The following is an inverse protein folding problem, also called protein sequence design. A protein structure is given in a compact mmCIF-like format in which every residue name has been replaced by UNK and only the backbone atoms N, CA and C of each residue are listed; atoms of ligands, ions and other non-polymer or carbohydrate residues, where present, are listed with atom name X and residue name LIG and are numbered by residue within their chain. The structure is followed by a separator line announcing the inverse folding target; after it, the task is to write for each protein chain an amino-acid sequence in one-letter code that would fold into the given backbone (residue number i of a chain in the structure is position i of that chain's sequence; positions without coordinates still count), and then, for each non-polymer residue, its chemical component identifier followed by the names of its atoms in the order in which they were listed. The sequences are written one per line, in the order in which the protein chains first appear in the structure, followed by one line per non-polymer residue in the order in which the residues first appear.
data_IF_824023977755
#
_entry.id   IF_824023977755
#
_cell.length_a   1.000
_cell.length_b   1.000
_cell.length_c   1.000
_cell.angle_alpha   90.00
_cell.angle_beta   90.00
_cell.angle_gamma   90.00
#
_symmetry.space_group_name_H-M   'P 1'
#
loop_
_entity.id
_entity.type
_entity.pdbx_description
1 polymer ?
#
# COMPACT_ATOMS: atom_id res chain seq x y z
N UNK A 1 -2.91 -14.26 23.50
CA UNK A 1 -2.39 -13.62 22.17
C UNK A 1 -1.00 -14.52 21.36
N UNK A 2 -1.38 -14.39 20.38
CA UNK A 2 -0.06 -15.37 19.33
C UNK A 2 0.98 -14.22 19.44
N UNK A 3 2.29 -14.11 20.13
CA UNK A 3 3.42 -12.80 19.99
C UNK A 3 3.33 -12.81 18.46
N UNK A 4 3.47 -11.40 17.95
CA UNK A 4 3.24 -11.14 17.10
C UNK A 4 4.85 -11.11 16.46
N UNK A 5 5.06 -11.17 14.63
CA UNK A 5 6.25 -11.73 13.74
C UNK A 5 7.67 -11.59 14.37
N UNK A 6 8.60 -12.37 14.98
CA UNK A 6 9.54 -11.95 15.15
C UNK A 6 10.35 -10.99 14.35
N UNK A 7 11.35 -10.00 15.02
CA UNK A 7 11.71 -8.57 14.59
C UNK A 7 10.91 -7.64 13.72
N UNK A 8 9.39 -7.49 14.25
CA UNK A 8 8.38 -6.52 14.53
C UNK A 8 8.00 -5.95 15.80
N UNK A 9 7.88 -4.57 16.10
CA UNK A 9 7.48 -4.10 17.16
C UNK A 9 6.34 -3.52 17.10
N UNK A 10 5.61 -4.48 18.56
CA UNK A 10 4.04 -4.36 18.89
C UNK A 10 3.64 -2.77 18.98
N UNK A 11 2.82 -2.75 19.54
CA UNK A 11 2.03 -1.71 20.15
C UNK A 11 1.73 -1.95 21.47
N UNK A 12 2.26 -0.90 22.71
CA UNK A 12 2.09 -1.42 23.84
C UNK A 12 0.70 -1.45 24.50
N UNK A 13 0.79 -2.30 25.75
CA UNK A 13 -0.89 -2.68 25.45
C UNK A 13 -1.84 -1.74 25.98
N UNK A 14 -1.03 -0.71 26.78
CA UNK A 14 -2.46 0.66 26.89
C UNK A 14 -2.46 0.87 25.71
N UNK A 15 -1.80 1.47 24.41
CA UNK A 15 -2.43 1.82 23.29
C UNK A 15 -3.36 0.42 22.54
N UNK A 16 -3.09 -0.70 22.36
CA UNK A 16 -3.90 -1.90 21.97
C UNK A 16 -5.28 -1.58 22.73
N UNK A 17 -5.23 -1.68 24.25
CA UNK A 17 -6.92 -1.38 24.88
C UNK A 17 -7.57 -0.67 24.16
N UNK A 18 -6.77 1.24 24.21
CA UNK A 18 -7.48 1.86 24.06
C UNK A 18 -8.29 2.27 22.33
N UNK A 19 -7.33 1.32 21.63
CA UNK A 19 -7.74 1.01 20.16
C UNK A 19 -8.58 0.40 19.81
N UNK A 20 -8.80 -0.92 20.52
CA UNK A 20 -10.37 -1.65 21.12
C UNK A 20 -11.23 -1.54 21.47
N UNK A 21 -11.09 -0.47 22.28
CA UNK A 21 -12.20 0.28 23.12
C UNK A 21 -12.66 1.40 22.32
N UNK A 22 -12.14 1.78 21.24
CA UNK A 22 -12.34 3.06 20.45
C UNK A 22 -12.98 2.61 19.31
N UNK A 23 -12.91 1.21 19.31
CA UNK A 23 -13.54 0.60 18.13
C UNK A 23 -12.76 0.71 17.34
N UNK A 24 -11.40 1.02 16.58
CA UNK A 24 -10.66 1.46 15.67
C UNK A 24 -10.28 -0.20 15.01
N UNK A 25 -9.97 -0.94 16.07
CA UNK A 25 -9.37 -2.47 15.94
C UNK A 25 -10.68 -3.45 15.93
N UNK A 26 -11.06 -4.16 15.47
CA UNK A 26 -11.96 -5.13 15.51
C UNK A 26 -12.34 -6.56 15.55
N UNK A 27 -10.78 -6.66 15.34
CA UNK A 27 -10.25 -8.67 15.02
C UNK A 27 -10.42 -8.93 14.34
N UNK A 28 -10.76 -8.07 12.90
CA UNK A 28 -11.21 -8.83 11.34
C UNK A 28 -9.77 -8.71 10.95
N UNK A 29 -9.57 -10.46 10.32
CA UNK A 29 -8.75 -10.29 9.54
C UNK A 29 -8.63 -9.79 8.08
N UNK A 30 -8.03 -9.23 7.11
CA UNK A 30 -8.09 -8.72 5.64
C UNK A 30 -8.79 -9.71 4.88
N UNK A 31 -8.28 -11.34 4.73
CA UNK A 31 -8.89 -12.55 4.26
C UNK A 31 -9.77 -12.12 4.90
N UNK A 32 -10.53 -12.52 5.78
CA UNK A 32 -12.01 -12.42 6.72
C UNK A 32 -13.01 -11.74 5.65
N UNK A 33 -12.60 -10.46 5.71
CA UNK A 33 -12.87 -9.28 5.06
C UNK A 33 -13.64 -9.97 4.01
N UNK A 34 -12.78 -10.00 2.80
CA UNK A 34 -13.00 -10.75 1.46
C UNK A 34 -14.29 -11.55 1.70
N UNK A 35 -14.37 -12.86 2.55
CA UNK A 35 -14.89 -13.93 2.65
C UNK A 35 -16.66 -13.23 3.06
N UNK A 36 -16.55 -12.03 4.13
CA UNK A 36 -17.53 -11.96 4.65
C UNK A 36 -18.27 -10.73 3.64
N UNK A 37 -17.61 -9.59 2.88
CA UNK A 37 -17.81 -9.17 1.21
C UNK A 37 -18.62 -10.53 0.13
N UNK A 38 -17.82 -11.61 -0.07
CA UNK A 38 -18.54 -12.45 -0.66
C UNK A 38 -19.84 -13.12 -0.43
N UNK A 39 -19.90 -13.47 1.33
CA UNK A 39 -21.56 -14.18 1.39
C UNK A 39 -22.35 -12.44 1.52
N UNK A 40 -22.16 -11.68 1.35
CA UNK A 40 -22.97 -10.27 1.60
C UNK A 40 -23.35 -10.11 0.46
N UNK A 41 -22.47 -9.78 -0.87
CA UNK A 41 -22.56 -9.44 -2.12
C UNK A 41 -22.12 -10.52 -3.25
N UNK A 42 -21.92 -11.70 -3.06
CA UNK A 42 -21.62 -12.50 -4.18
C UNK A 42 -21.57 -12.59 -5.24
N UNK A 43 -22.95 -12.22 -6.21
CA UNK A 43 -22.96 -12.08 -7.23
C UNK A 43 -22.54 -10.37 -7.92
N UNK A 44 -21.87 -9.38 -6.83
CA UNK A 44 -21.45 -7.81 -7.27
C UNK A 44 -20.30 -8.20 -8.29
N UNK A 45 -20.10 -7.36 -9.06
CA UNK A 45 -18.14 -7.44 -9.48
C UNK A 45 -17.68 -6.87 -8.59
N UNK A 46 -16.60 -7.38 -8.00
CA UNK A 46 -15.35 -7.15 -6.99
C UNK A 46 -14.43 -6.38 -8.64
N UNK A 47 -13.80 -7.05 -9.28
CA UNK A 47 -12.89 -6.99 -9.70
C UNK A 47 -12.91 -7.17 -11.19
N UNK A 48 -12.03 -5.66 -11.66
CA UNK A 48 -12.03 -5.67 -13.44
C UNK A 48 -11.01 -5.83 -13.60
N UNK A 49 -10.10 -6.28 -15.16
CA UNK A 49 -9.20 -5.61 -15.64
C UNK A 49 -9.61 -5.98 -17.03
N UNK A 50 -9.41 -5.35 -18.06
CA UNK A 50 -9.95 -5.48 -19.42
C UNK A 50 -11.12 -5.85 -19.89
N UNK A 51 -11.22 -7.55 -20.05
CA UNK A 51 -12.37 -7.70 -20.22
C UNK A 51 -12.57 -8.38 -19.25
N UNK A 52 -11.95 -9.18 -18.42
CA UNK A 52 -11.81 -9.84 -17.30
C UNK A 52 -12.83 -9.32 -16.16
N UNK A 53 -14.09 -10.06 -15.74
CA UNK A 53 -14.49 -9.26 -14.46
C UNK A 53 -14.97 -10.66 -13.48
N UNK A 54 -14.48 -10.23 -12.23
CA UNK A 54 -14.56 -11.15 -11.23
C UNK A 54 -15.82 -10.97 -10.28
N UNK A 55 -16.80 -11.69 -9.98
CA UNK A 55 -17.63 -11.82 -9.12
C UNK A 55 -17.37 -11.68 -7.71
N UNK A 56 -17.63 -11.39 -6.16
CA UNK A 56 -16.78 -11.02 -5.16
C UNK A 56 -17.02 -12.99 -4.80
N UNK A 57 -18.31 -13.80 -5.25
CA UNK A 57 -18.09 -15.01 -4.86
C UNK A 57 -16.85 -15.66 -6.13
N UNK A 58 -16.79 -15.45 -7.09
CA UNK A 58 -15.84 -15.87 -7.72
C UNK A 58 -13.90 -15.48 -7.19
N UNK A 59 -14.08 -14.04 -6.49
CA UNK A 59 -12.89 -13.92 -6.66
C UNK A 59 -12.50 -14.48 -4.74
N UNK A 60 -13.32 -14.71 -3.64
CA UNK A 60 -13.34 -15.53 -2.87
C UNK A 60 -13.25 -16.58 -2.66
N UNK A 61 -13.57 -17.44 -3.93
CA UNK A 61 -13.71 -18.66 -4.65
C UNK A 61 -11.71 -19.27 -5.27
N UNK A 62 -11.59 -18.39 -6.29
CA UNK A 62 -10.34 -18.45 -6.40
C UNK A 62 -9.54 -18.10 -5.12
N UNK A 63 -9.34 -17.35 -4.42
CA UNK A 63 -8.71 -17.15 -3.04
C UNK A 63 -8.61 -18.64 -2.50
N UNK A 64 -9.40 -19.11 -2.39
CA UNK A 64 -9.80 -20.64 -1.15
C UNK A 64 -8.96 -21.32 -1.62
N UNK A 65 -8.99 -21.38 -3.19
CA UNK A 65 -8.15 -22.69 -4.11
C UNK A 65 -6.79 -22.15 -4.27
N UNK A 66 -6.99 -21.00 -4.62
CA UNK A 66 -5.25 -20.48 -4.40
C UNK A 66 -4.80 -20.89 -3.38
N UNK A 67 -5.37 -20.69 -1.98
CA UNK A 67 -4.52 -20.49 -0.51
C UNK A 67 -4.42 -22.48 -0.80
N UNK A 68 -5.41 -22.87 -0.78
CA UNK A 68 -5.41 -24.55 -0.75
C UNK A 68 -3.76 -25.06 -1.90
N UNK A 69 -3.75 -24.47 -3.18
CA UNK A 69 -2.45 -24.37 -3.62
C UNK A 69 -1.18 -24.01 -2.63
N UNK A 70 -1.15 -22.98 -2.55
CA UNK A 70 0.06 -22.70 -1.68
C UNK A 70 0.25 -23.58 -0.44
N UNK A 71 -0.70 -23.77 0.70
CA UNK A 71 -0.77 -24.73 1.48
C UNK A 71 0.02 -25.97 0.76
N UNK A 72 -0.29 -27.06 -0.41
CA UNK A 72 0.16 -28.18 -0.65
C UNK A 72 1.60 -28.27 -1.54
N UNK A 73 1.63 -26.85 -1.80
CA UNK A 73 3.19 -26.88 -1.83
C UNK A 73 4.07 -26.25 -0.43
N UNK A 74 4.00 -26.40 0.69
CA UNK A 74 4.43 -26.61 1.66
C UNK A 74 4.66 -24.51 2.18
N UNK A 75 3.82 -23.97 1.68
CA UNK A 75 4.00 -22.58 1.92
C UNK A 75 2.89 -22.57 3.31
N UNK A 76 3.58 -21.90 4.95
CA UNK A 76 3.64 -22.11 5.76
C UNK A 76 3.33 -20.90 6.69
N UNK A 77 2.19 -20.51 7.70
CA UNK A 77 1.94 -19.54 8.61
C UNK A 77 3.48 -18.71 9.37
N UNK A 78 3.49 -17.52 9.35
CA UNK A 78 4.70 -16.67 9.58
C UNK A 78 5.63 -16.62 8.13
N UNK A 79 5.80 -17.62 7.35
CA UNK A 79 6.53 -17.31 6.15
C UNK A 79 6.69 -16.10 4.99
N UNK A 80 7.47 -15.55 4.67
CA UNK A 80 7.49 -14.17 4.23
C UNK A 80 7.56 -14.52 2.31
N UNK A 81 7.09 -14.32 1.78
CA UNK A 81 6.85 -13.83 0.07
C UNK A 81 6.95 -13.09 -0.46
N UNK A 82 7.42 -12.93 -1.57
CA UNK A 82 7.72 -11.58 -2.18
C UNK A 82 7.12 -11.60 -2.92
N UNK A 83 6.37 -10.09 -3.17
CA UNK A 83 5.26 -10.35 -4.46
C UNK A 83 5.29 -9.37 -5.20
N UNK A 84 5.38 -9.33 -6.59
CA UNK A 84 6.19 -7.91 -7.46
C UNK A 84 5.28 -8.55 -8.64
N UNK A 85 4.11 -8.15 -8.75
CA UNK A 85 3.26 -8.04 -9.79
C UNK A 85 2.65 -6.91 -10.26
N UNK A 86 2.50 -6.27 -11.75
CA UNK A 86 1.90 -5.39 -12.01
C UNK A 86 0.35 -5.69 -11.27
N UNK A 87 -0.66 -4.84 -12.46
CA UNK A 87 -1.83 -4.33 -12.22
C UNK A 87 -2.21 -5.23 -12.66
N UNK A 88 -2.94 -7.02 -12.00
CA UNK A 88 -3.50 -7.98 -12.60
C UNK A 88 -4.43 -8.86 -11.45
N UNK A 89 -5.62 -9.02 -12.12
CA UNK A 89 -6.10 -10.06 -11.41
C UNK A 89 -5.64 -10.79 -9.86
N UNK A 90 -4.42 -11.12 -10.45
CA UNK A 90 -3.50 -12.32 -9.87
C UNK A 90 -2.98 -11.20 -8.82
N UNK A 91 -2.87 -10.33 -8.82
CA UNK A 91 -2.11 -9.55 -7.58
C UNK A 91 -2.85 -9.47 -6.24
N UNK A 92 -4.27 -9.25 -6.48
CA UNK A 92 -5.41 -9.21 -5.78
C UNK A 92 -5.38 -10.51 -5.05
N UNK A 93 -5.49 -11.82 -5.76
CA UNK A 93 -5.75 -12.86 -5.28
C UNK A 93 -4.72 -13.48 -4.72
N UNK A 94 -3.50 -13.44 -5.10
CA UNK A 94 -2.08 -13.96 -4.59
C UNK A 94 -2.41 -13.10 -3.15
N UNK A 95 -2.11 -11.71 -3.10
CA UNK A 95 -1.81 -11.34 -2.10
C UNK A 95 -3.29 -11.69 -0.54
N UNK A 96 -4.54 -11.84 -1.22
CA UNK A 96 -5.03 -12.78 -0.26
C UNK A 96 -5.31 -13.79 0.11
N UNK A 97 -4.68 -14.64 -1.09
CA UNK A 97 -4.46 -16.51 -0.52
C UNK A 97 -2.78 -16.57 0.38
N UNK A 98 -2.35 -15.51 0.59
CA UNK A 98 -0.83 -15.92 0.89
C UNK A 98 -1.63 -15.52 2.68
N UNK A 99 -1.82 -14.20 2.97
CA UNK A 99 -3.03 -13.63 3.90
C UNK A 99 -3.76 -14.55 4.39
N UNK A 100 -4.72 -15.84 3.49
CA UNK A 100 -5.26 -16.97 4.25
C UNK A 100 -4.53 -18.04 4.67
N UNK A 101 -3.20 -18.25 4.15
CA UNK A 101 -2.41 -19.25 4.32
C UNK A 101 -1.78 -18.66 5.76
N UNK A 102 -1.96 -17.40 6.10
CA UNK A 102 -0.62 -16.95 7.19
C UNK A 102 0.59 -16.61 6.56
N UNK A 103 0.76 -16.68 5.70
CA UNK A 103 2.10 -16.52 4.82
C UNK A 103 2.07 -14.75 4.81
N UNK A 104 3.20 -14.06 5.13
CA UNK A 104 3.53 -12.49 4.85
C UNK A 104 3.82 -12.16 3.48
N UNK A 105 2.74 -11.67 3.00
CA UNK A 105 3.36 -10.92 1.42
C UNK A 105 4.88 -9.59 1.64
N UNK A 106 4.91 -9.64 1.36
CA UNK A 106 6.54 -8.57 0.40
C UNK A 106 5.91 -7.86 -0.39
N UNK A 107 5.25 -6.89 -0.63
CA UNK A 107 5.11 -6.07 -1.58
C UNK A 107 5.68 -5.10 -1.79
N UNK A 108 6.31 -5.94 -3.59
CA UNK A 108 7.38 -5.55 -3.62
C UNK A 108 7.32 -4.06 -5.26
N UNK A 109 7.62 -3.02 -5.52
CA UNK A 109 7.57 -2.37 -6.65
C UNK A 109 8.40 -2.86 -8.11
N UNK A 110 7.50 -3.14 -9.10
CA UNK A 110 8.15 -3.58 -10.20
C UNK A 110 9.05 -3.36 -10.74
N UNK A 111 9.74 -1.83 -10.45
CA UNK A 111 10.54 -1.36 -10.35
C UNK A 111 11.87 -1.75 -9.93
N UNK A 112 11.93 -2.38 -8.94
CA UNK A 112 12.83 -2.86 -8.10
C UNK A 112 13.71 -4.17 -8.80
N UNK A 113 15.00 -4.32 -9.06
CA UNK A 113 15.75 -5.14 -9.40
C UNK A 113 16.41 -6.19 -8.85
N UNK A 114 17.52 -6.58 -8.85
CA UNK A 114 18.45 -8.15 -8.06
C UNK A 114 18.59 -7.17 -6.98
N UNK A 115 19.63 -6.22 -6.86
CA UNK A 115 20.10 -5.62 -5.79
C UNK A 115 18.96 -5.78 -4.48
N UNK A 116 17.49 -5.09 -5.12
CA UNK A 116 17.03 -4.82 -4.43
C UNK A 116 15.84 -6.28 -3.49
N UNK A 117 15.34 -6.89 -4.89
CA UNK A 117 15.29 -8.36 -4.33
C UNK A 117 15.71 -8.83 -4.09
N UNK A 118 16.75 -9.28 -3.63
CA UNK A 118 17.75 -9.87 -3.04
C UNK A 118 17.94 -9.57 -1.64
N UNK A 119 17.71 -8.67 -1.29
CA UNK A 119 17.86 -7.65 -0.36
C UNK A 119 16.86 -7.97 0.58
N UNK A 120 15.55 -7.91 -0.14
CA UNK A 120 14.42 -8.15 0.97
C UNK A 120 14.31 -9.14 0.95
N UNK A 121 14.86 -10.35 0.02
CA UNK A 121 14.50 -11.99 0.11
C UNK A 121 15.43 -12.45 1.82
N UNK A 122 16.84 -11.74 1.68
CA UNK A 122 17.41 -11.63 3.03
C UNK A 122 17.37 -11.46 4.37
N UNK A 123 16.78 -10.53 3.93
CA UNK A 123 16.20 -9.69 5.35
C UNK A 123 14.79 -9.93 5.82
N UNK A 124 13.80 -10.70 5.18
CA UNK A 124 12.78 -11.23 5.65
C UNK A 124 12.88 -12.95 5.55
N UNK A 125 14.16 -13.64 4.82
CA UNK A 125 14.26 -14.47 4.73
C UNK A 125 13.12 -15.31 3.99
N UNK A 126 12.59 -15.16 2.98
CA UNK A 126 11.38 -15.35 1.96
C UNK A 126 12.23 -16.33 1.36
N UNK A 127 10.75 -17.17 1.41
CA UNK A 127 10.46 -18.94 1.20
C UNK A 127 10.28 -19.00 -0.51
N UNK A 128 9.53 -17.86 -0.65
CA UNK A 128 8.91 -17.44 -1.93
C UNK A 128 8.89 -16.37 -2.43
N UNK A 129 9.03 -16.40 -3.92
CA UNK A 129 8.65 -15.25 -4.76
C UNK A 129 7.65 -15.29 -5.77
N UNK A 130 6.72 -14.64 -5.84
CA UNK A 130 5.74 -14.42 -6.82
C UNK A 130 5.96 -13.30 -7.88
N UNK A 131 6.01 -13.50 -8.95
CA UNK A 131 6.46 -12.05 -10.22
C UNK A 131 5.89 -12.47 -11.38
N UNK A 132 5.97 -11.83 -12.58
CA UNK A 132 6.09 -12.10 -13.75
C UNK A 132 7.05 -13.07 -14.36
N UNK A 133 6.79 -13.85 -15.10
CA UNK A 133 7.71 -14.26 -16.03
C UNK A 133 8.35 -13.36 -16.58
N UNK A 134 8.35 -12.55 -17.88
CA UNK A 134 8.56 -11.25 -18.27
C UNK A 134 8.20 -9.77 -18.51
N UNK A 135 8.63 -8.99 -18.36
CA UNK A 135 7.21 -7.47 -17.75
C UNK A 135 8.36 -6.38 -18.59
N UNK A 136 7.86 -5.62 -20.08
CA UNK A 136 8.17 -4.95 -20.36
C UNK A 136 9.95 -5.01 -20.77
N UNK A 137 9.91 -6.28 -21.11
CA UNK A 137 11.19 -6.65 -21.89
C UNK A 137 12.29 -7.31 -20.73
N UNK A 138 11.65 -6.99 -19.15
CA UNK A 138 12.78 -7.47 -18.35
C UNK A 138 12.47 -8.82 -17.91
N UNK A 139 13.35 -9.84 -17.92
CA UNK A 139 13.39 -11.50 -17.51
C UNK A 139 13.43 -11.60 -15.53
N UNK A 140 12.35 -11.61 -15.25
CA UNK A 140 11.78 -11.63 -13.83
C UNK A 140 11.62 -12.98 -13.14
N UNK A 141 12.22 -13.43 -13.96
CA UNK A 141 12.46 -15.29 -13.45
C UNK A 141 13.71 -15.70 -13.40
N UNK A 142 14.34 -15.14 -14.60
CA UNK A 142 15.87 -15.02 -14.41
C UNK A 142 16.63 -14.43 -13.14
N UNK A 143 16.15 -13.23 -13.36
CA UNK A 143 16.43 -12.67 -11.86
C UNK A 143 16.27 -13.46 -10.39
N UNK A 144 14.96 -14.24 -10.25
CA UNK A 144 14.65 -15.10 -8.86
C UNK A 144 15.36 -16.11 -9.07
N UNK A 145 15.85 -16.66 -10.26
CA UNK A 145 16.74 -18.00 -10.55
C UNK A 145 18.29 -17.40 -9.51
N UNK A 146 18.50 -16.34 -9.95
CA UNK A 146 20.09 -15.55 -10.13
C UNK A 146 19.91 -15.62 -8.12
N UNK A 147 18.81 -15.37 -7.42
CA UNK A 147 18.76 -14.90 -5.96
C UNK A 147 18.64 -16.17 -5.20
N UNK A 148 17.93 -17.20 -5.95
CA UNK A 148 17.82 -18.43 -5.08
C UNK A 148 19.37 -19.39 -5.31
N UNK A 149 19.90 -19.22 -6.42
CA UNK A 149 21.49 -19.85 -6.42
C UNK A 149 22.44 -18.96 -5.38
N UNK A 150 21.83 -17.84 -5.25
CA UNK A 150 22.94 -16.87 -4.54
C UNK A 150 22.51 -17.18 -2.90
N UNK A 151 21.78 -18.14 -2.28
CA UNK A 151 21.11 -17.99 -0.82
C UNK A 151 20.13 -18.79 -0.86
N UNK A 152 20.13 -19.20 0.54
CA UNK A 152 19.11 -20.66 1.40
C UNK A 152 17.96 -20.50 1.70
N UNK A 153 17.56 -18.91 1.45
CA UNK A 153 15.70 -19.36 1.56
C UNK A 153 14.95 -18.97 0.80
N UNK A 154 15.10 -18.45 -0.34
CA UNK A 154 14.26 -18.60 -1.55
C UNK A 154 14.40 -20.29 -2.49
N UNK A 155 13.30 -21.08 -2.00
CA UNK A 155 13.01 -22.19 -2.70
C UNK A 155 12.03 -22.44 -3.54
N UNK A 156 10.82 -21.90 -3.58
CA UNK A 156 9.62 -21.10 -4.39
C UNK A 156 9.61 -20.24 -5.55
N UNK A 157 9.17 -19.94 -6.34
CA UNK A 157 9.20 -19.18 -7.67
C UNK A 157 7.73 -19.81 -8.13
N UNK A 158 6.71 -18.42 -7.98
CA UNK A 158 5.22 -18.61 -8.84
C UNK A 158 5.53 -17.60 -10.19
N UNK A 159 5.58 -17.72 -11.26
CA UNK A 159 5.73 -17.00 -12.15
C UNK A 159 4.41 -16.85 -13.28
N UNK A 160 3.74 -15.03 -13.39
CA UNK A 160 2.84 -14.92 -14.32
C UNK A 160 3.49 -14.79 -15.62
N UNK A 161 2.74 -16.22 -16.10
CA UNK A 161 2.90 -16.44 -17.71
C UNK A 161 2.12 -15.80 -18.76
N UNK A 162 2.68 -15.41 -19.38
CA UNK A 162 1.76 -14.36 -20.69
C UNK A 162 0.80 -15.62 -21.24
N UNK A 163 -0.63 -15.81 -21.61
CA UNK A 163 -1.16 -16.63 -22.41
C UNK A 163 -1.15 -17.17 -23.57
N UNK A 164 -0.41 -18.42 -23.50
CA UNK A 164 0.62 -19.08 -24.96
C UNK A 164 2.39 -18.93 -25.01
N UNK A 165 2.63 -18.35 -23.79
CA UNK A 165 4.27 -18.15 -23.97
C UNK A 165 4.69 -19.33 -23.26
N UNK A 166 5.63 -19.92 -23.69
CA UNK A 166 6.64 -21.02 -23.44
C UNK A 166 7.31 -20.75 -22.50
N UNK A 167 7.14 -21.28 -20.84
CA UNK A 167 8.15 -21.06 -19.95
C UNK A 167 9.43 -21.68 -20.55
N UNK A 168 10.51 -20.41 -19.97
CA UNK A 168 12.13 -21.28 -20.40
C UNK A 168 12.12 -22.77 -19.00
N UNK A 169 11.24 -22.03 -17.92
CA UNK A 169 11.34 -23.24 -16.73
C UNK A 169 10.14 -24.61 -16.82
N UNK A 170 9.65 -24.47 -17.93
CA UNK A 170 8.71 -25.84 -18.53
C UNK A 170 7.15 -26.05 -17.43
N UNK A 171 7.16 -25.09 -16.47
CA UNK A 171 5.67 -25.10 -15.74
C UNK A 171 5.75 -26.25 -14.47
N UNK A 172 6.79 -27.02 -14.44
CA UNK A 172 7.33 -27.53 -13.22
C UNK A 172 9.13 -27.75 -12.99
N UNK A 173 9.36 -26.85 -12.32
CA UNK A 173 10.88 -27.55 -12.50
C UNK A 173 11.93 -26.78 -11.44
N UNK A 174 12.48 -27.80 -11.22
CA UNK A 174 13.75 -27.64 -9.86
C UNK A 174 15.37 -26.79 -10.46
N UNK A 175 15.55 -26.30 -9.99
CA UNK A 175 16.65 -25.54 -10.27
C UNK A 175 17.68 -26.41 -9.68
N UNK A 176 19.17 -26.27 -10.21
CA UNK A 176 20.34 -27.00 -9.02
C UNK A 176 20.65 -26.21 -7.61
N UNK A 177 19.97 -25.43 -7.05
CA UNK A 177 19.86 -24.63 -6.04
C UNK A 177 18.54 -25.12 -5.06
N UNK A 178 17.94 -26.44 -5.40
CA UNK A 178 16.35 -26.74 -5.22
C UNK A 178 15.29 -26.08 -5.14
N UNK A 179 15.62 -24.82 -5.79
CA UNK A 179 14.24 -24.06 -5.83
C UNK A 179 13.40 -24.68 -7.09
N UNK A 180 12.29 -24.78 -6.46
CA UNK A 180 11.22 -25.43 -7.37
C UNK A 180 10.13 -24.02 -8.12
N UNK A 181 9.73 -23.97 -9.51
CA UNK A 181 9.04 -22.75 -9.66
C UNK A 181 8.19 -23.71 -10.44
N UNK A 182 7.17 -22.65 -10.58
CA UNK A 182 5.33 -22.83 -11.29
C UNK A 182 4.69 -22.05 -11.54
N UNK A 183 4.17 -22.29 -12.70
CA UNK A 183 3.58 -21.45 -13.21
C UNK A 183 2.65 -20.61 -12.04
N UNK A 184 1.82 -19.45 -11.70
CA UNK A 184 1.30 -19.53 -10.94
C UNK A 184 -0.39 -19.32 -11.38
N UNK A 185 -0.78 -19.20 -12.54
CA UNK A 185 -2.14 -20.14 -12.89
C UNK A 185 -2.10 -21.93 -12.57
N UNK A 186 -1.09 -22.44 -12.03
CA UNK A 186 -1.13 -24.10 -11.58
C UNK A 186 -1.56 -23.99 -10.53
N UNK A 187 -1.53 -22.81 -9.50
CA UNK A 187 -1.59 -23.07 -7.86
C UNK A 187 -2.98 -22.97 -7.58
N UNK A 188 -3.67 -24.30 -7.60
CA UNK A 188 -4.96 -24.52 -7.73
C UNK A 188 -5.27 -25.79 -6.97
N UNK A 189 -5.75 -25.69 -5.92
CA UNK A 189 -6.52 -27.06 -5.25
C UNK A 189 -7.65 -27.17 -4.52
N UNK A 190 -8.40 -27.78 -4.07
CA UNK A 190 -9.79 -27.38 -3.55
C UNK A 190 -9.65 -27.48 -1.93
N UNK A 191 -10.69 -26.00 -1.52
CA UNK A 191 -10.15 -25.03 -0.81
C UNK A 191 -10.28 -26.29 0.78
N UNK A 192 -9.25 -25.56 1.81
CA UNK A 192 -9.17 -26.62 2.54
C UNK A 192 -9.53 -25.91 3.85
N UNK A 193 -10.15 -26.61 5.11
CA UNK A 193 -10.19 -25.39 6.56
C UNK A 193 -9.69 -24.35 6.64
N UNK A 194 -10.50 -23.21 7.15
CA UNK A 194 -9.94 -22.06 7.22
C UNK A 194 -8.68 -22.34 8.49
N UNK A 195 -7.57 -21.49 8.36
CA UNK A 195 -6.71 -21.13 9.81
C UNK A 195 -7.38 -20.46 10.23
N UNK A 196 -7.29 -20.77 11.68
CA UNK A 196 -7.84 -19.58 12.90
C UNK A 196 -6.44 -18.52 12.81
N UNK A 197 -6.62 -17.01 12.77
CA UNK A 197 -5.58 -16.33 12.46
C UNK A 197 -5.99 -15.38 13.46
N UNK A 198 -5.00 -14.56 14.22
CA UNK A 198 -4.88 -13.60 15.17
C UNK A 198 -4.97 -11.80 14.15
N UNK A 199 -5.96 -11.27 14.13
CA UNK A 199 -5.49 -10.11 13.24
C UNK A 199 -4.79 -9.30 13.70
N UNK A 200 -3.77 -9.16 15.28
CA UNK A 200 -2.72 -8.64 15.93
C UNK A 200 -1.53 -9.25 15.19
N UNK A 201 -1.60 -10.21 13.89
CA UNK A 201 -0.33 -10.50 13.51
C UNK A 201 -0.38 -9.60 12.02
N UNK A 202 1.09 -9.62 11.75
CA UNK A 202 1.92 -8.85 10.36
C UNK A 202 0.77 -9.48 9.65
N UNK A 203 -0.01 -9.18 8.44
CA UNK A 203 -0.52 -9.21 7.53
C UNK A 203 0.25 -9.02 6.16
N UNK A 204 1.16 -7.86 6.11
CA UNK A 204 1.96 -8.03 5.03
C UNK A 204 3.00 -7.13 5.19
N UNK A 205 4.39 -7.01 4.44
CA UNK A 205 5.14 -5.25 4.64
C UNK A 205 4.80 -4.60 3.49
N UNK A 206 5.13 -4.01 3.73
CA UNK A 206 4.99 -2.62 2.54
C UNK A 206 6.27 -2.15 2.78
N UNK A 207 6.66 -1.03 1.82
CA UNK A 207 8.43 -1.09 1.56
C UNK A 207 8.30 0.94 1.71
N UNK A 208 9.09 1.45 2.94
CA UNK A 208 9.38 2.76 2.65
C UNK A 208 10.57 3.10 2.18
N UNK A 209 10.65 4.03 1.43
CA UNK A 209 11.31 4.86 0.82
C UNK A 209 12.64 5.14 1.50
N UNK A 210 13.62 5.19 1.54
CA UNK A 210 14.26 5.69 2.51
C UNK A 210 16.03 5.60 1.53
N UNK A 211 16.29 7.07 1.36
CA UNK A 211 17.64 7.17 0.73
C UNK A 211 18.26 6.63 -0.37
N UNK A 212 19.37 6.43 -0.40
CA UNK A 212 20.64 5.41 -0.86
C UNK A 212 20.72 4.45 -0.65
N UNK A 213 19.85 4.01 0.69
CA UNK A 213 20.27 2.95 1.45
C UNK A 213 18.99 1.63 0.75
N UNK A 214 19.45 0.60 1.42
CA UNK A 214 18.74 -0.87 0.87
C UNK A 214 16.73 -0.41 1.26
N UNK A 215 15.33 -0.78 0.47
CA UNK A 215 14.24 -0.24 1.30
C UNK A 215 14.25 -1.09 2.77
N UNK A 216 13.33 -0.10 3.55
CA UNK A 216 13.07 -0.70 4.69
C UNK A 216 11.61 -1.04 4.68
N UNK A 217 11.57 -2.10 5.78
CA UNK A 217 10.64 -3.00 5.80
C UNK A 217 9.29 -2.82 6.62
N UNK A 218 8.39 -2.10 6.43
CA UNK A 218 7.06 -1.68 6.75
C UNK A 218 6.00 -2.64 7.81
N UNK A 219 5.80 -3.46 8.53
CA UNK A 219 5.45 -4.27 8.86
C UNK A 219 3.93 -3.60 9.77
N UNK A 220 2.82 -4.33 8.45
CA UNK A 220 1.02 -3.74 9.06
C UNK A 220 0.63 -4.93 9.07
N UNK A 221 -0.17 -5.07 10.21
CA UNK A 221 -1.03 -6.16 10.83
C UNK A 221 -2.47 -5.62 10.35
N UNK A 222 -3.11 -7.21 10.62
CA UNK A 222 -4.60 -6.85 9.72
C UNK A 222 -5.20 -5.69 10.35
N UNK A 223 -5.42 -6.13 11.93
CA UNK A 223 -6.35 -4.80 12.61
C UNK A 223 -5.89 -3.43 12.22
N UNK A 224 -4.62 -2.87 12.19
CA UNK A 224 -4.17 -1.38 11.99
C UNK A 224 -4.29 -1.31 10.52
N UNK A 225 -4.22 -1.77 9.42
CA UNK A 225 -4.32 -1.81 8.12
C UNK A 225 -6.26 -1.60 7.59
N UNK A 226 -7.17 -2.76 8.39
CA UNK A 226 -8.08 -2.87 7.85
C UNK A 226 -9.23 -1.77 8.46
N UNK A 227 -8.38 -1.03 9.92
CA UNK A 227 -8.46 0.05 10.69
C UNK A 227 -8.59 1.27 9.28
N UNK A 228 -7.49 1.81 9.23
CA UNK A 228 -6.73 2.67 8.39
C UNK A 228 -7.87 2.67 6.62
N UNK A 229 -8.15 1.60 6.36
CA UNK A 229 -8.79 1.27 5.14
C UNK A 229 -10.33 1.40 4.72
N UNK A 230 -10.58 1.14 6.08
CA UNK A 230 -12.61 1.47 6.76
C UNK A 230 -12.35 3.05 7.05
N UNK A 231 -11.44 3.34 7.90
CA UNK A 231 -11.49 5.12 8.39
C UNK A 231 -11.91 5.67 7.04
N UNK A 232 -10.50 5.77 6.18
CA UNK A 232 -10.40 6.27 4.59
C UNK A 232 -11.69 6.10 4.03
N UNK A 233 -12.47 4.97 3.42
CA UNK A 233 -13.38 4.90 2.87
C UNK A 233 -14.91 5.48 3.33
N UNK A 234 -15.20 5.33 4.92
CA UNK A 234 -16.20 6.34 5.69
C UNK A 234 -15.87 7.60 5.38
N UNK A 235 -14.48 8.02 5.45
CA UNK A 235 -14.42 9.72 5.15
C UNK A 235 -15.35 10.18 3.99
N UNK A 236 -14.69 9.36 3.32
CA UNK A 236 -15.17 9.65 1.30
C UNK A 236 -16.55 8.95 1.37
N UNK A 237 -17.05 8.58 1.71
CA UNK A 237 -18.52 7.89 2.07
C UNK A 237 -18.53 6.78 0.85
N UNK A 238 -17.21 6.06 0.37
CA UNK A 238 -17.38 5.32 -0.14
C UNK A 238 -18.74 4.12 0.28
N UNK A 239 -19.54 3.80 -0.68
CA UNK A 239 -20.91 2.86 -1.08
C UNK A 239 -20.69 1.50 -2.11
N UNK A 240 -21.27 0.60 -2.23
CA UNK A 240 -21.08 -0.96 -3.04
C UNK A 240 -22.01 0.34 -4.08
N UNK A 241 -21.94 1.20 -4.73
CA UNK A 241 -22.34 1.69 -6.30
C UNK A 241 -21.11 1.79 -6.79
N UNK A 242 -19.96 2.40 -5.60
CA UNK A 242 -18.67 3.25 -6.40
C UNK A 242 -17.98 1.93 -7.12
N UNK A 243 -16.92 2.89 -8.01
CA UNK A 243 -16.00 1.97 -8.87
C UNK A 243 -14.59 2.73 -8.56
N UNK A 244 -13.88 1.82 -8.14
CA UNK A 244 -12.61 2.23 -7.87
C UNK A 244 -11.62 1.97 -8.86
N UNK A 245 -10.56 3.34 -9.68
CA UNK A 245 -9.54 2.63 -10.70
C UNK A 245 -8.52 2.69 -9.64
N UNK A 246 -7.74 1.74 -9.41
CA UNK A 246 -6.14 1.28 -9.22
C UNK A 246 -5.42 1.87 -10.76
N UNK A 247 -5.27 3.31 -10.61
CA UNK A 247 -4.20 3.67 -11.95
C UNK A 247 -2.82 3.82 -11.50
N UNK A 248 -2.40 3.62 -9.83
CA UNK A 248 -0.70 3.70 -9.32
C UNK A 248 -0.90 1.98 -9.40
N UNK A 249 0.34 1.77 -9.10
CA UNK A 249 0.61 0.12 -8.93
C UNK A 249 0.09 -0.19 -7.60
N UNK A 250 -0.61 -1.58 -7.88
CA UNK A 250 -1.75 -2.27 -6.94
C UNK A 250 -0.65 -2.32 -5.65
N UNK A 251 0.54 -2.78 -5.75
CA UNK A 251 1.10 -3.06 -4.06
C UNK A 251 1.95 -1.61 -3.42
N UNK A 252 1.23 -0.58 -4.35
CA UNK A 252 1.84 1.08 -3.26
C UNK A 252 0.69 0.78 -2.02
N UNK A 253 1.00 1.22 -1.00
CA UNK A 253 -0.21 1.93 0.37
C UNK A 253 -1.22 2.57 -0.30
N UNK A 254 -1.25 3.47 -1.18
CA UNK A 254 -2.29 4.33 -1.92
C UNK A 254 -3.39 3.55 -2.15
N UNK A 255 -2.72 2.91 -3.06
CA UNK A 255 -3.73 2.29 -4.15
C UNK A 255 -4.00 1.14 -2.71
N UNK A 256 -3.34 0.71 -2.91
CA UNK A 256 -3.88 -0.77 -1.83
C UNK A 256 -4.95 -0.38 -0.58
N UNK A 257 -4.99 0.74 0.21
CA UNK A 257 -5.58 0.61 1.36
C UNK A 257 -5.71 2.54 1.97
N UNK A 258 -6.20 3.25 0.83
CA UNK A 258 -6.67 4.68 1.66
C UNK A 258 -7.47 5.69 0.59
N UNK A 259 -8.91 4.86 0.33
CA UNK A 259 -9.11 3.88 0.64
C UNK A 259 -9.06 2.66 0.04
N UNK A 260 -8.26 2.78 -1.35
CA UNK A 260 -7.93 1.69 -2.54
C UNK A 260 -8.41 0.58 -2.01
N UNK A 261 -7.80 -0.29 -2.96
CA UNK A 261 -8.39 -1.80 -3.25
C UNK A 261 -9.25 -2.09 -1.79
N UNK A 262 -8.31 -2.57 -0.60
CA UNK A 262 -9.08 -3.05 0.26
C UNK A 262 -10.20 -2.03 1.19
N UNK A 263 -10.40 -0.57 0.92
CA UNK A 263 -11.48 -0.32 1.40
C UNK A 263 -12.75 -0.26 0.15
N UNK A 264 -12.31 -0.04 -1.03
CA UNK A 264 -13.90 -0.88 -1.92
C UNK A 264 -14.15 -1.79 -1.89
N UNK A 265 -12.88 -3.10 -1.71
CA UNK A 265 -13.61 -4.40 -1.57
C UNK A 265 -14.16 -3.74 -0.45
N UNK A 266 -14.25 -3.18 0.84
CA UNK A 266 -14.70 -3.41 1.85
C UNK A 266 -16.14 -3.23 2.01
N UNK A 267 -16.40 -2.24 1.21
CA UNK A 267 -17.99 -1.89 1.03
C UNK A 267 -18.91 -2.02 0.36
N UNK A 268 -18.41 -3.42 -0.24
CA UNK A 268 -19.10 -3.69 -2.03
C UNK A 268 -19.08 -3.41 -3.16
N UNK A 269 -18.49 -2.79 -3.13
CA UNK A 269 -18.03 -2.08 -4.34
C UNK A 269 -16.91 -2.47 -5.37
N UNK A 270 -16.77 -2.00 -7.00
CA UNK A 270 -15.92 -2.96 -7.55
C UNK A 270 -14.44 -2.50 -7.65
N UNK A 271 -13.50 -2.95 -7.81
CA UNK A 271 -12.17 -2.09 -8.27
C UNK A 271 -11.58 -2.60 -9.68
N UNK A 272 -11.49 -1.44 -10.09
CA UNK A 272 -10.81 -2.02 -11.81
C UNK A 272 -9.39 -1.72 -11.99
N UNK A 273 -8.73 -2.31 -12.46
CA UNK A 273 -6.96 -2.09 -12.80
C UNK A 273 -6.73 -1.76 -13.50
N UNK A 274 -5.22 -0.31 -13.64
CA UNK A 274 -5.62 -0.45 -14.91
C UNK A 274 -3.87 -0.79 -15.35
N UNK A 275 -3.86 -1.07 -16.32
CA UNK A 275 -2.08 -1.29 -16.78
C UNK A 275 -1.34 -0.46 -16.51
N UNK A 276 -1.48 0.82 -16.17
CA UNK A 276 -0.56 1.90 -16.09
C UNK A 276 -1.04 3.43 -15.38
N UNK A 277 -0.95 4.31 -15.34
CA UNK A 277 -1.00 5.47 -14.42
C UNK A 277 -1.51 6.59 -15.71
N UNK A 278 -0.74 6.37 -16.95
CA UNK A 278 -1.36 6.87 -18.19
C UNK A 278 -2.58 7.52 -18.56
N UNK A 279 -2.39 8.37 -18.86
CA UNK A 279 -4.09 8.96 -19.46
C UNK A 279 -4.18 8.08 -20.95
N UNK A 280 -3.73 7.44 -21.72
CA UNK A 280 -3.82 6.54 -22.94
C UNK A 280 -4.40 5.58 -22.19
N UNK A 281 -4.06 4.71 -20.85
CA UNK A 281 -4.59 3.72 -20.11
C UNK A 281 -5.63 4.01 -19.32
N UNK A 282 -5.58 5.28 -18.85
CA UNK A 282 -6.53 5.14 -17.68
C UNK A 282 -8.22 6.27 -18.08
N UNK A 283 -7.60 7.26 -19.07
CA UNK A 283 -9.24 7.86 -19.28
C UNK A 283 -10.45 7.08 -20.03
N UNK A 284 -10.05 6.29 -21.43
CA UNK A 284 -10.56 5.30 -21.97
C UNK A 284 -11.58 4.39 -21.13
N UNK A 285 -10.86 3.81 -19.95
CA UNK A 285 -11.39 3.27 -18.71
C UNK A 285 -12.14 3.57 -17.95
N UNK A 286 -12.23 5.28 -16.99
CA UNK A 286 -12.86 5.76 -16.62
C UNK A 286 -14.50 5.93 -17.62
N UNK A 287 -14.60 6.27 -18.55
CA UNK A 287 -15.05 6.41 -19.30
C UNK A 287 -15.85 5.23 -19.48
N UNK A 288 -15.91 4.14 -20.08
CA UNK A 288 -15.69 2.77 -20.33
C UNK A 288 -16.86 2.56 -19.05
N UNK A 289 -15.74 1.96 -17.76
CA UNK A 289 -16.24 1.53 -16.64
C UNK A 289 -17.16 2.74 -15.61
N UNK A 290 -17.10 3.66 -15.83
CA UNK A 290 -17.95 4.56 -15.24
C UNK A 290 -17.36 4.84 -13.86
N UNK A 291 -16.06 5.33 -13.53
CA UNK A 291 -15.21 5.61 -12.72
C UNK A 291 -15.63 6.31 -11.52
N UNK A 292 -15.47 6.14 -10.37
CA UNK A 292 -16.22 7.32 -9.70
C UNK A 292 -15.34 7.83 -8.66
N UNK A 293 -13.96 7.10 -8.14
CA UNK A 293 -13.06 7.56 -7.41
C UNK A 293 -11.65 6.75 -7.86
N UNK A 294 -10.58 7.47 -7.43
CA UNK A 294 -9.52 7.12 -8.09
C UNK A 294 -8.28 8.11 -7.34
N UNK A 295 -6.81 7.37 -7.55
CA UNK A 295 -5.66 7.88 -6.61
C UNK A 295 -4.64 8.13 -7.41
N UNK A 296 -3.91 9.09 -7.54
CA UNK A 296 -3.10 9.24 -8.43
C UNK A 296 -1.84 10.27 -7.79
N UNK A 297 -0.46 10.60 -8.40
CA UNK A 297 0.34 11.02 -8.01
C UNK A 297 -0.28 12.40 -8.75
N UNK A 298 0.79 13.50 -8.49
CA UNK A 298 0.37 15.13 -9.30
C UNK A 298 1.19 14.89 -10.81
N UNK A 299 1.89 14.29 -11.04
CA UNK A 299 3.08 14.26 -12.00
C UNK A 299 1.40 13.60 -13.21
N UNK A 300 0.89 12.58 -11.97
CA UNK A 300 -0.04 11.99 -13.34
C UNK A 300 -1.41 12.65 -13.83
N UNK A 301 -1.80 13.20 -12.52
CA UNK A 301 -3.31 14.22 -12.91
C UNK A 301 -2.96 15.70 -13.65
N UNK A 302 -1.50 15.95 -13.43
CA UNK A 302 -1.18 16.96 -14.28
C UNK A 302 -1.47 16.18 -16.16
N UNK A 303 -0.74 14.94 -16.43
CA UNK A 303 -0.93 14.33 -17.79
C UNK A 303 -2.43 13.96 -18.22
N UNK A 304 -3.17 13.64 -17.23
CA UNK A 304 -4.96 13.71 -17.37
C UNK A 304 -5.30 14.78 -18.11
N UNK A 305 -5.04 15.91 -17.06
CA UNK A 305 -5.56 17.25 -17.23
C UNK A 305 -4.90 17.73 -18.45
N UNK A 306 -4.14 17.75 -19.52
CA UNK A 306 -3.06 18.24 -20.47
C UNK A 306 -3.42 17.41 -21.77
N UNK A 307 -4.17 16.06 -21.33
CA UNK A 307 -4.29 14.83 -22.52
C UNK A 307 -6.26 14.95 -22.59
N UNK A 308 -6.40 15.24 -21.35
CA UNK A 308 -7.94 14.93 -21.29
C UNK A 308 -8.89 16.04 -23.27
N UNK A 309 -8.70 16.97 -23.10
CA UNK A 309 -8.95 17.55 -25.03
C UNK A 309 -8.65 16.99 -25.55
N UNK A 310 -8.10 16.15 -25.79
CA UNK A 310 -7.05 15.65 -26.87
C UNK A 310 -7.73 14.02 -26.94
N UNK A 311 -8.05 13.19 -26.43
CA UNK A 311 -8.41 12.17 -26.03
C UNK A 311 -10.09 12.32 -26.01
N UNK A 312 -10.77 13.03 -25.13
CA UNK A 312 -12.05 13.08 -25.43
C UNK A 312 -12.78 12.22 -24.61
N UNK A 313 -12.71 12.03 -23.83
CA UNK A 313 -13.47 10.62 -22.58
C UNK A 313 -13.98 11.32 -22.11
N UNK A 314 -15.60 10.81 -21.78
CA UNK A 314 -16.45 10.99 -20.90
C UNK A 314 -15.66 10.77 -19.48
N UNK A 315 -15.49 11.93 -18.67
CA UNK A 315 -15.00 11.90 -17.41
C UNK A 315 -15.88 12.14 -16.27
N UNK A 316 -17.37 12.07 -16.69
CA UNK A 316 -18.51 12.89 -15.88
C UNK A 316 -18.76 12.10 -14.96
N UNK A 317 -18.41 10.70 -14.86
CA UNK A 317 -18.41 9.53 -13.71
C UNK A 317 -17.86 9.60 -12.32
N UNK A 318 -16.45 10.30 -12.74
CA UNK A 318 -16.07 10.47 -11.34
C UNK A 318 -15.90 11.22 -10.83
N UNK A 319 -16.52 10.96 -9.27
CA UNK A 319 -16.90 12.20 -7.88
C UNK A 319 -15.18 12.82 -7.38
N UNK A 320 -14.43 12.03 -7.29
CA UNK A 320 -13.16 11.91 -6.52
C UNK A 320 -12.12 11.71 -7.26
N UNK A 321 -10.97 12.53 -7.12
CA UNK A 321 -9.54 12.24 -7.30
C UNK A 321 -8.95 12.48 -6.36
N UNK A 322 -8.26 11.29 -6.11
CA UNK A 322 -7.72 11.62 -4.75
C UNK A 322 -6.13 11.95 -5.52
N UNK A 323 -5.16 12.57 -5.24
CA UNK A 323 -4.06 13.05 -5.35
C UNK A 323 -2.76 12.79 -3.90
N UNK A 324 -1.64 12.64 -3.91
CA UNK A 324 -0.85 12.25 -3.32
C UNK A 324 0.65 11.21 -3.19
N UNK A 325 1.79 11.16 -2.46
CA UNK A 325 2.72 11.04 -2.65
C UNK A 325 3.46 11.92 -2.76
N UNK A 326 3.33 13.19 -2.92
CA UNK A 326 4.03 14.58 -3.59
C UNK A 326 2.95 15.55 -3.32
N UNK A 327 3.91 16.88 -3.05
CA UNK A 327 3.17 18.01 -2.77
C UNK A 327 2.51 18.34 -4.19
N UNK A 328 1.10 18.67 -4.32
CA UNK A 328 0.26 19.07 -5.65
C UNK A 328 0.57 20.39 -5.91
N UNK A 329 1.35 20.99 -7.01
CA UNK A 329 1.32 22.58 -6.95
C UNK A 329 0.14 23.16 -7.57
N UNK A 330 -0.33 23.69 -6.65
CA UNK A 330 -1.41 24.68 -6.76
C UNK A 330 -1.89 24.82 -8.06
N UNK A 331 -1.24 25.40 -9.02
CA UNK A 331 -1.73 25.55 -10.36
C UNK A 331 -2.50 24.53 -11.24
N UNK A 332 -1.95 22.75 -10.64
CA UNK A 332 -2.42 21.86 -10.97
C UNK A 332 -3.21 21.56 -10.49
N UNK A 333 -3.95 21.83 -9.16
CA UNK A 333 -4.54 21.54 -7.90
C UNK A 333 -5.92 22.34 -8.57
N UNK A 334 -5.71 23.50 -9.05
CA UNK A 334 -6.95 24.46 -9.31
C UNK A 334 -7.68 23.54 -10.86
N UNK A 335 -7.05 23.18 -11.13
CA UNK A 335 -7.47 22.62 -12.72
C UNK A 335 -8.55 21.49 -12.42
N UNK A 336 -8.68 20.65 -11.46
CA UNK A 336 -9.04 19.26 -11.39
C UNK A 336 -10.38 19.74 -11.20
N UNK A 337 -11.28 20.69 -10.35
CA UNK A 337 -12.41 20.98 -10.61
C UNK A 337 -13.07 21.00 -11.80
N UNK A 338 -12.60 22.36 -12.61
CA UNK A 338 -12.94 22.80 -13.86
C UNK A 338 -13.07 21.92 -15.19
N UNK A 339 -11.95 21.20 -15.09
CA UNK A 339 -11.62 20.29 -16.18
C UNK A 339 -11.98 19.05 -16.28
N UNK A 340 -11.69 17.89 -15.16
CA UNK A 340 -12.52 16.98 -14.25
C UNK A 340 -13.67 16.73 -14.17
N UNK A 341 -14.45 17.79 -13.59
CA UNK A 341 -15.90 17.87 -12.95
C UNK A 341 -15.77 17.46 -11.75
N UNK A 342 -14.78 17.07 -11.04
CA UNK A 342 -14.63 16.23 -9.83
C UNK A 342 -14.33 16.77 -8.55
N UNK A 343 -14.21 15.96 -7.15
CA UNK A 343 -13.76 16.70 -6.11
C UNK A 343 -12.29 16.65 -6.13
N UNK A 344 -11.41 17.34 -5.86
CA UNK A 344 -9.75 17.12 -5.41
C UNK A 344 -9.56 16.69 -3.80
N UNK A 345 -8.90 15.67 -3.10
CA UNK A 345 -8.85 15.51 -2.33
C UNK A 345 -7.49 15.10 -2.30
N UNK A 346 -6.65 16.57 -1.57
CA UNK A 346 -5.56 16.16 -1.39
C UNK A 346 -4.93 15.00 -0.20
N UNK A 347 -3.88 14.01 0.15
CA UNK A 347 -3.39 13.21 0.69
C UNK A 347 -2.01 13.11 0.91
N UNK A 348 -2.08 13.09 2.30
CA UNK A 348 -0.59 12.66 2.39
C UNK A 348 -0.46 11.39 3.37
N UNK A 349 0.53 10.92 3.26
CA UNK A 349 0.45 9.51 3.46
C UNK A 349 1.95 9.08 3.19
N UNK A 350 2.07 8.02 4.29
CA UNK A 350 3.84 6.99 3.90
C UNK A 350 3.47 5.82 4.62
N UNK A 351 3.86 4.67 4.01
CA UNK A 351 3.84 3.54 4.03
C UNK A 351 3.93 3.04 5.72
N UNK A 352 4.40 3.62 6.67
CA UNK A 352 4.75 3.57 7.80
C UNK A 352 3.21 3.94 8.87
N UNK A 353 2.60 4.59 7.96
CA UNK A 353 1.10 5.06 8.90
C UNK A 353 0.31 6.39 8.50
N UNK A 354 1.35 7.39 8.96
CA UNK A 354 0.29 8.69 8.89
C UNK A 354 -0.35 9.00 7.96
N UNK A 355 -1.57 8.63 7.77
CA UNK A 355 -2.34 9.79 6.64
C UNK A 355 -2.75 10.93 7.51
N UNK A 356 -3.08 11.97 6.27
CA UNK A 356 -3.37 13.02 6.45
C UNK A 356 -4.18 13.00 4.94
N UNK A 357 -5.78 13.77 5.32
CA UNK A 357 -6.71 13.73 4.15
C UNK A 357 -7.66 15.58 4.01
N UNK A 358 -7.55 15.78 3.19
CA UNK A 358 -8.28 17.29 2.68
C UNK A 358 -9.88 16.31 3.14
N UNK A 359 -11.16 16.96 4.06
CA UNK A 359 -12.42 16.45 3.93
C UNK A 359 -13.14 16.92 2.87
N UNK A 360 -14.58 16.11 2.37
CA UNK A 360 -14.91 16.32 1.06
C UNK A 360 -16.15 17.07 1.20
N UNK A 361 -16.26 17.98 2.45
CA UNK A 361 -16.78 19.15 2.63
C UNK A 361 -16.21 20.24 3.28
N UNK A 362 -14.80 20.24 3.23
CA UNK A 362 -13.72 21.77 3.12
C UNK A 362 -13.70 22.81 2.31
N UNK A 363 -13.45 23.87 2.14
CA UNK A 363 -13.91 24.93 1.27
C UNK A 363 -12.45 24.76 0.10
N UNK A 364 -12.73 24.69 -1.35
CA UNK A 364 -11.80 24.65 -2.27
C UNK A 364 -10.27 25.37 -1.80
N UNK A 365 -10.33 26.45 -1.27
CA UNK A 365 -9.02 27.49 -0.98
C UNK A 365 -8.20 26.69 -0.32
N UNK A 366 -8.93 26.14 0.70
CA UNK A 366 -8.51 24.80 1.92
C UNK A 366 -7.65 23.37 1.16
N UNK A 367 -8.41 22.91 0.01
CA UNK A 367 -8.24 21.57 -0.39
C UNK A 367 -7.00 21.91 -1.56
N UNK A 368 -6.70 23.33 -2.19
CA UNK A 368 -5.78 23.77 -2.65
C UNK A 368 -4.89 24.32 -2.16
N UNK A 369 -4.56 24.74 -0.45
CA UNK A 369 -3.52 25.11 -0.24
C UNK A 369 -3.17 24.03 1.18
N UNK A 370 -3.54 23.06 1.46
CA UNK A 370 -3.08 22.40 2.34
C UNK A 370 -2.68 20.44 2.35
N UNK A 371 -2.49 19.95 2.74
CA UNK A 371 -2.66 18.70 2.73
C UNK A 371 -3.64 17.51 3.81
N UNK A 372 -4.71 18.69 4.30
CA UNK A 372 -5.73 17.92 5.20
C UNK A 372 -5.12 17.86 6.87
N UNK A 373 -6.00 17.09 7.36
CA UNK A 373 -5.86 16.47 8.61
C UNK A 373 -5.99 14.74 9.00
N UNK A 374 -5.81 14.51 10.15
CA UNK A 374 -5.05 13.38 10.39
C UNK A 374 -6.42 12.35 9.96
N UNK A 375 -6.37 11.26 9.60
CA UNK A 375 -7.57 10.28 8.88
C UNK A 375 -8.67 10.16 10.25
N UNK A 376 -7.25 9.59 11.57
CA UNK A 376 -8.27 8.89 13.00
C UNK A 376 -8.66 10.39 13.85
N UNK A 377 -9.03 10.37 14.91
CA UNK A 377 -9.52 11.04 15.98
C UNK A 377 -8.48 10.93 17.12
N UNK A 378 -7.90 8.94 16.81
CA UNK A 378 -6.50 8.93 17.51
C UNK A 378 -5.48 9.07 16.90
N UNK A 379 -5.11 9.75 15.89
CA UNK A 379 -3.67 10.11 15.52
C UNK A 379 -3.33 11.17 16.33
N UNK A 380 -2.29 11.47 16.77
CA UNK A 380 -1.51 12.16 17.33
C UNK A 380 -0.78 12.69 16.44
N UNK A 381 -0.56 14.32 16.34
CA UNK A 381 0.87 14.57 15.43
C UNK A 381 1.13 15.96 16.37
N UNK A 382 2.54 15.98 16.12
CA UNK A 382 3.87 16.89 16.63
C UNK A 382 4.56 17.47 15.75
N UNK A 383 4.86 18.94 15.42
CA UNK A 383 6.13 19.47 15.05
C UNK A 383 6.76 19.77 15.93
N UNK A 384 7.76 19.39 15.71
CA UNK A 384 8.97 19.78 16.78
C UNK A 384 10.45 20.51 15.87
N UNK A 385 10.98 21.17 17.02
CA UNK A 385 12.53 21.91 16.12
C UNK A 385 13.00 20.65 16.33
N UNK A 386 14.29 21.35 15.99
CA UNK A 386 15.99 20.65 15.72
C UNK A 386 15.92 19.79 17.08
N UNK A 387 15.64 20.51 18.30
CA UNK A 387 16.03 19.53 19.67
C UNK A 387 14.71 19.09 20.22
N UNK A 388 13.63 18.60 19.45
CA UNK A 388 12.27 17.71 19.52
C UNK A 388 11.80 18.54 20.54
N UNK A 389 11.64 19.55 20.61
CA UNK A 389 10.55 20.73 21.45
C UNK A 389 9.37 20.66 20.67
N UNK A 390 7.98 21.03 20.99
CA UNK A 390 6.93 21.37 20.19
C UNK A 390 7.57 23.04 19.80
N UNK A 391 7.26 23.59 18.39
CA UNK A 391 7.29 25.08 17.76
C UNK A 391 5.88 25.16 18.07
N UNK A 392 6.05 26.73 18.33
CA UNK A 392 4.79 27.82 18.41
C UNK A 392 4.04 27.03 17.60
N UNK A 393 2.45 27.49 17.79
CA UNK A 393 1.24 27.10 16.55
C UNK A 393 1.68 27.78 15.67
N UNK A 394 1.82 27.21 14.23
CA UNK A 394 1.75 27.53 12.72
C UNK A 394 3.40 27.76 12.45
N UNK A 395 4.15 27.64 12.97
CA UNK A 395 5.58 27.57 13.26
C UNK A 395 6.27 26.35 12.07
N UNK A 396 7.11 26.21 10.89
CA UNK A 396 7.08 24.94 10.46
C UNK A 396 8.37 24.24 11.71
N UNK A 397 8.08 22.75 11.96
CA UNK A 397 8.82 21.86 11.90
C UNK A 397 9.18 20.36 11.51
N UNK A 398 9.48 19.75 12.15
CA UNK A 398 9.88 18.49 11.79
C UNK A 398 8.56 17.46 12.27
N UNK A 399 7.69 16.75 11.71
CA UNK A 399 6.48 16.27 11.21
C UNK A 399 6.76 14.88 12.48
N UNK A 400 6.31 14.46 13.76
CA UNK A 400 6.22 13.62 14.34
C UNK A 400 4.99 12.83 14.76
N UNK A 401 4.46 11.53 14.49
CA UNK A 401 3.00 10.90 14.48
C UNK A 401 3.09 9.72 15.16
N UNK A 402 2.16 9.60 15.95
CA UNK A 402 1.75 8.54 16.78
C UNK A 402 0.30 8.28 16.21
N UNK A 403 0.10 6.74 15.92
CA UNK A 403 -1.50 6.02 16.34
C UNK A 403 -1.92 4.99 15.71
N UNK A 404 -3.10 4.58 15.78
CA UNK A 404 -3.69 3.65 15.83
C UNK A 404 -3.11 2.27 14.15
N UNK A 405 -2.93 3.12 13.15
CA UNK A 405 -2.16 2.81 11.98
C UNK A 405 -0.75 3.06 11.79
N UNK A 406 0.05 4.12 12.81
CA UNK A 406 1.19 3.76 12.65
C UNK A 406 2.19 3.47 13.45
N UNK A 407 2.92 2.80 12.68
CA UNK A 407 3.54 1.24 13.11
C UNK A 407 4.98 1.92 14.46
N UNK A 408 5.41 0.72 15.04
CA UNK A 408 6.03 1.57 16.01
C UNK A 408 7.46 0.82 15.89
N UNK A 409 8.09 0.55 14.51
CA UNK A 409 9.56 0.04 14.41
C UNK A 409 9.11 -0.65 12.85
N UNK A 410 10.29 0.01 12.23
CA UNK A 410 10.65 -1.29 10.90
C UNK A 410 11.12 -2.18 10.95
N UNK A 411 10.78 -3.17 10.40
CA UNK A 411 11.61 -4.94 10.61
C UNK A 411 12.36 -5.37 10.58
N UNK A 412 13.61 -6.11 11.82
CA UNK A 412 14.79 -6.05 11.60
C UNK A 412 15.51 -5.33 11.62
N UNK A 413 15.13 -3.78 12.07
CA UNK A 413 16.24 -2.51 11.81
C UNK A 413 16.13 -1.93 13.15
N UNK A 414 17.12 -2.22 13.76
CA UNK A 414 17.14 -2.34 15.27
C UNK A 414 17.82 -0.87 15.55
N UNK A 415 18.98 -0.40 14.57
CA UNK A 415 19.46 1.10 14.54
C UNK A 415 18.56 1.95 13.84
N UNK A 416 17.91 1.49 13.25
CA UNK A 416 17.22 2.52 11.95
C UNK A 416 15.72 2.50 12.77
N UNK A 417 15.54 1.84 13.71
CA UNK A 417 14.31 2.36 14.57
C UNK A 417 14.66 3.25 15.56
N UNK A 418 15.88 3.16 16.32
CA UNK A 418 16.47 4.19 17.47
C UNK A 418 16.40 5.26 16.44
N UNK A 419 16.93 5.38 15.49
CA UNK A 419 16.89 6.60 15.02
C UNK A 419 15.10 7.55 14.14
N UNK A 420 14.59 6.61 14.24
CA UNK A 420 13.24 7.16 13.22
C UNK A 420 12.15 7.15 14.61
N UNK A 421 12.59 6.60 15.31
CA UNK A 421 11.39 6.60 16.57
C UNK A 421 11.67 7.00 17.79
N UNK A 422 11.22 7.81 18.42
CA UNK A 422 11.29 8.23 19.64
C UNK A 422 10.67 6.92 21.01
N UNK A 423 12.10 7.13 21.90
CA UNK A 423 11.18 6.46 23.36
C UNK A 423 10.02 6.88 23.54
N UNK A 424 9.28 7.35 23.47
CA UNK A 424 7.56 7.69 23.80
C UNK A 424 7.14 7.43 22.31
N UNK A 425 7.82 6.32 21.13
CA UNK A 425 6.96 5.61 20.21
C UNK A 425 6.19 6.62 19.36
N UNK A 426 7.17 7.67 19.10
CA UNK A 426 6.54 8.90 17.89
C UNK A 426 7.35 8.04 16.61
N UNK A 427 6.82 8.24 15.40
CA UNK A 427 7.81 8.37 14.36
C UNK A 427 8.10 9.66 13.83
N UNK A 428 9.45 9.80 13.65
CA UNK A 428 9.94 10.58 12.94
C UNK A 428 9.69 10.92 11.38
N UNK A 429 8.86 11.45 10.97
CA UNK A 429 8.68 11.35 9.57
C UNK A 429 10.38 11.79 8.34
N UNK A 430 10.57 12.71 9.06
CA UNK A 430 11.36 13.22 8.05
C UNK A 430 10.66 14.81 7.33
N UNK A 431 9.73 14.62 7.36
CA UNK A 431 8.91 16.01 6.57
C UNK A 431 8.60 16.81 7.29
N UNK A 432 9.17 17.88 6.39
CA UNK A 432 8.70 19.71 7.49
C UNK A 432 7.19 20.01 7.16
N UNK A 433 6.73 20.48 8.42
CA UNK A 433 5.16 20.99 8.16
C UNK A 433 4.76 21.50 9.46
N UNK A 434 3.61 22.76 9.08
CA UNK A 434 3.20 23.72 9.78
C UNK A 434 1.75 23.35 9.87
N UNK A 435 1.10 23.53 10.99
CA UNK A 435 -0.04 23.13 11.37
C UNK A 435 -1.29 24.74 10.94
N UNK A 436 -2.24 24.58 10.36
CA UNK A 436 -2.87 25.93 10.25
C UNK A 436 -3.51 26.02 11.67
N UNK A 437 -4.53 27.12 11.40
CA UNK A 437 -5.09 27.43 13.06
C UNK A 437 -6.09 26.47 12.82
N UNK A 438 -6.82 26.04 11.74
CA UNK A 438 -8.00 25.12 11.49
C UNK A 438 -7.65 23.52 11.41
N UNK A 439 -6.25 23.35 12.08
CA UNK A 439 -5.70 22.23 11.88
C UNK A 439 -5.07 21.17 11.08
N UNK A 440 -5.37 21.66 9.97
CA UNK A 440 -4.70 21.26 8.61
C UNK A 440 -3.20 20.92 8.46
N UNK A 441 -2.37 20.29 7.91
CA UNK A 441 -0.66 20.28 7.63
C UNK A 441 -0.57 21.22 6.82
N UNK A 442 0.13 21.95 6.38
CA UNK A 442 1.17 22.22 5.03
C UNK A 442 2.48 21.68 5.23
N UNK A 443 2.91 20.74 3.94
CA UNK A 443 3.72 20.08 3.71
C UNK A 443 4.75 20.94 3.30
N UNK A 444 5.83 21.55 3.67
CA UNK A 444 6.90 22.40 3.40
C UNK A 444 7.81 21.74 2.74
N UNK A 445 8.53 20.66 3.13
CA UNK A 445 9.77 20.08 2.82
C UNK A 445 9.91 18.83 3.06
N UNK A 446 11.24 18.41 3.42
CA UNK A 446 12.11 17.23 3.95
C UNK A 446 13.53 17.84 4.80
N UNK A 447 13.67 17.32 5.87
CA UNK A 447 14.75 17.42 6.61
C UNK A 447 16.06 17.87 6.04
N UNK A 448 16.30 16.34 5.18
CA UNK A 448 17.48 16.06 4.14
C UNK A 448 17.52 16.74 3.29
N UNK A 449 16.92 17.54 2.49
CA UNK A 449 16.97 18.35 1.40
C UNK A 449 16.98 19.64 2.50
N UNK A 450 17.27 19.90 3.57
CA UNK A 450 17.55 21.32 4.16
C UNK A 450 18.84 21.91 3.97
N UNK A 451 19.52 22.36 3.19
CA UNK A 451 21.31 22.69 3.74
C UNK A 451 21.77 22.55 5.01
N UNK A 452 22.56 22.21 5.24
CA UNK A 452 23.09 21.95 6.66
C UNK A 452 24.25 23.48 6.97
N UNK A 453 23.56 24.50 7.18
CA UNK A 453 24.02 25.75 7.21
C UNK A 453 25.39 25.40 8.10
N UNK A 454 26.20 25.34 7.20
CA UNK A 454 27.54 25.42 7.92
C UNK A 454 27.52 26.74 9.14
N UNK A 455 27.93 26.47 10.06
CA UNK A 455 28.43 27.45 11.09
C UNK A 455 27.18 28.20 11.60
N UNK A 456 27.32 28.24 13.25
CA UNK A 456 27.81 28.97 13.85
C UNK A 456 28.35 28.76 15.59
N UNK A 457 29.81 29.06 15.52
CA UNK A 457 29.74 29.61 17.22
C UNK A 457 30.25 28.31 18.41
N UNK A 458 31.59 27.84 17.99
CA UNK A 458 32.42 27.41 19.24
C UNK A 458 32.69 28.64 19.95
N UNK A 459 32.31 28.68 21.34
CA UNK A 459 31.90 29.40 22.36
C UNK A 459 33.12 28.93 23.66
N UNK A 460 34.76 29.41 22.93
CA UNK A 460 35.56 29.07 23.93
C UNK A 460 36.69 29.75 23.56
N UNK A 461 36.67 30.76 23.77
CA UNK A 461 37.92 32.25 23.88
C UNK A 461 37.96 32.35 25.24
N UNK A 462 38.65 31.85 25.84
CA UNK A 462 39.85 32.48 27.09
C UNK A 462 40.30 31.27 27.73
#
# INVERSE_FOLDING_TARGET
MGSMLDGCTPWPEAFVDRYWAAGHWRGNTLDNLLRDRALAYGPRTALVHGATRLTYAALNRRVDRMAAGFRLLALRPGQRVVVQLPNVPEFVTVVFALMRVGVVPVLCPLSHRAAQVSHLVRVTEARGYVGPSTHQGFDHTAMAAGIAAGGPFLRRVFTLEAPGAPSPYGGFTTDPAGCHYFPLGSIDAPPAPALAQSADQVAFFLLSEGGAAAPRLVPRTHNDYAYQARAAAELVSLTEDDVYLAALPAASGFAFGCPGIIGTLSVGATVVLADGPGPAECLPVIERERITVTSVEPATARLWLDALPTVGADVSSLRLLQVGGAPLPRATAGRVGPELGCRLQQVFGRAEGPVTLTRPADPDETVLATQGRPLSPDDEIRIVDARGEDVPEGEPGELLARGPYTVRGYYRAPEENARSFTTGGWLRTGDLARRTPDGDLVVTGRVDEVPRRAGHGDPSGT
#
